data_IF_395182042129
#
_entry.id   IF_395182042129
#
_cell.length_a   1.000
_cell.length_b   1.000
_cell.length_c   1.000
_cell.angle_alpha   90.00
_cell.angle_beta   90.00
_cell.angle_gamma   90.00
#
_symmetry.space_group_name_H-M   'P 1'
#
loop_
_entity.id
_entity.type
_entity.pdbx_description
1 polymer ?
#
# COMPACT_ATOMS: atom_id res chain seq x y z
N UNK A 1 -3.90 -5.34 16.67
CA UNK A 1 -3.80 -4.45 16.32
C UNK A 1 -4.85 -4.48 15.31
N UNK A 2 -5.53 -2.76 15.63
CA UNK A 2 -6.50 -2.11 14.98
C UNK A 2 -5.76 -1.71 13.86
N UNK A 3 -5.84 -1.94 12.33
CA UNK A 3 -5.35 -0.76 11.14
C UNK A 3 -6.77 -0.16 11.07
N UNK A 4 -6.92 0.76 9.99
CA UNK A 4 -8.41 1.52 9.68
C UNK A 4 -9.08 0.81 9.15
N UNK A 5 -8.59 -0.51 9.41
CA UNK A 5 -9.43 -1.53 7.99
C UNK A 5 -9.30 -3.01 8.06
N UNK A 6 -8.48 -3.25 8.89
CA UNK A 6 -8.22 -4.47 9.35
C UNK A 6 -8.57 -4.78 10.95
N UNK A 7 -8.63 -6.13 11.43
CA UNK A 7 -8.56 -7.16 12.24
C UNK A 7 -7.21 -7.40 12.26
N UNK A 8 -5.87 -7.81 12.94
CA UNK A 8 -5.11 -8.02 13.05
C UNK A 8 -4.56 -9.06 14.23
N UNK A 9 -4.54 -9.72 14.04
CA UNK A 9 -4.13 -11.18 15.42
C UNK A 9 -2.87 -11.57 15.21
N UNK A 10 -2.13 -11.75 16.34
CA UNK A 10 -0.98 -12.34 16.36
C UNK A 10 -1.45 -13.92 17.08
N UNK A 11 -1.25 -14.96 16.64
CA UNK A 11 -1.02 -16.17 16.73
C UNK A 11 0.07 -17.12 17.09
N UNK A 12 0.21 -17.31 18.50
CA UNK A 12 1.50 -17.67 19.25
C UNK A 12 1.04 -19.34 18.93
N UNK A 13 1.77 -20.62 18.30
CA UNK A 13 1.87 -21.39 18.52
C UNK A 13 2.53 -22.26 19.97
N UNK A 14 2.07 -23.44 20.50
CA UNK A 14 2.89 -24.20 21.38
C UNK A 14 4.51 -23.83 21.25
N UNK A 15 5.06 -23.92 20.02
CA UNK A 15 6.25 -24.83 19.00
C UNK A 15 7.20 -22.86 19.49
N UNK A 16 6.38 -21.78 19.83
CA UNK A 16 6.49 -20.73 19.52
C UNK A 16 6.92 -19.86 18.72
N UNK A 17 6.67 -20.58 17.22
CA UNK A 17 6.36 -20.22 16.24
C UNK A 17 5.05 -18.97 16.53
N UNK A 18 5.41 -17.76 15.33
CA UNK A 18 3.97 -16.51 15.89
C UNK A 18 3.73 -16.66 14.48
N UNK A 19 2.41 -16.30 13.96
CA UNK A 19 1.64 -15.69 12.59
C UNK A 19 0.77 -15.01 12.90
N UNK A 20 0.47 -13.87 12.05
CA UNK A 20 -0.24 -12.80 11.60
C UNK A 20 -1.44 -13.91 10.97
N UNK A 21 -3.07 -13.07 11.65
CA UNK A 21 -4.06 -13.38 10.95
C UNK A 21 -4.71 -11.92 10.63
N UNK A 22 -4.86 -11.55 9.38
CA UNK A 22 -5.58 -10.37 9.35
C UNK A 22 -6.67 -10.58 8.19
N UNK A 23 -7.61 -9.94 8.90
CA UNK A 23 -9.09 -9.96 8.61
C UNK A 23 -9.67 -8.56 8.36
N UNK A 24 -9.76 -8.47 6.69
CA UNK A 24 -9.81 -7.19 6.62
C UNK A 24 -11.71 -7.07 6.92
N UNK A 25 -11.90 -5.43 7.17
CA UNK A 25 -13.54 -5.09 7.40
C UNK A 25 -14.42 -5.35 6.00
N UNK A 26 -14.86 -6.32 6.22
CA UNK A 26 -16.34 -6.31 4.73
C UNK A 26 -16.54 -5.21 4.08
N UNK A 27 -17.26 -4.11 4.96
CA UNK A 27 -17.41 -3.11 3.98
C UNK A 27 -16.10 -2.28 3.15
N UNK A 28 -14.91 -2.49 3.50
CA UNK A 28 -13.83 -2.13 3.00
C UNK A 28 -13.14 -2.43 1.65
N UNK A 29 -13.39 -3.83 1.60
CA UNK A 29 -12.36 -4.92 1.02
C UNK A 29 -13.13 -5.60 0.09
N UNK A 30 -13.33 -5.71 -1.11
CA UNK A 30 -13.54 -7.16 -2.49
C UNK A 30 -12.50 -8.64 -2.29
N UNK A 31 -12.70 -9.61 -2.81
CA UNK A 31 -11.87 -10.35 -2.88
C UNK A 31 -10.71 -9.85 -3.66
N UNK A 32 -10.76 -8.61 -4.79
CA UNK A 32 -9.90 -8.67 -5.76
C UNK A 32 -8.88 -7.78 -5.15
N UNK A 33 -9.13 -7.51 -3.46
CA UNK A 33 -7.65 -6.25 -3.01
C UNK A 33 -6.97 -7.03 -2.53
N UNK A 34 -7.68 -8.58 -1.74
CA UNK A 34 -6.86 -9.39 -1.60
C UNK A 34 -6.37 -10.51 -2.41
N UNK A 35 -6.42 -10.81 -3.36
CA UNK A 35 -5.70 -11.36 -4.51
C UNK A 35 -4.60 -10.33 -4.99
N UNK A 36 -5.01 -9.02 -4.99
CA UNK A 36 -4.12 -8.11 -5.26
C UNK A 36 -3.04 -7.86 -4.48
N UNK A 37 -3.52 -7.91 -3.02
CA UNK A 37 -1.67 -7.86 -2.08
C UNK A 37 -0.97 -9.23 -2.16
N UNK A 38 -1.82 -10.24 -1.73
CA UNK A 38 -1.01 -11.71 -2.47
C UNK A 38 0.16 -11.82 -3.15
N UNK A 39 -0.94 -11.54 -4.51
CA UNK A 39 0.15 -11.59 -5.83
C UNK A 39 0.67 -10.51 -6.10
N UNK A 40 0.86 -9.38 -5.01
CA UNK A 40 1.94 -8.04 -4.90
C UNK A 40 3.40 -8.94 -4.33
N UNK A 41 2.82 -9.75 -3.07
CA UNK A 41 3.56 -10.02 -2.02
C UNK A 41 4.48 -10.80 -2.97
N UNK A 42 3.69 -11.59 -3.68
CA UNK A 42 4.72 -12.64 -4.97
C UNK A 42 5.74 -12.05 -5.81
N UNK A 43 4.94 -11.50 -6.58
CA UNK A 43 5.93 -10.48 -7.22
C UNK A 43 7.05 -9.68 -6.79
N UNK A 44 6.93 -9.60 -5.68
CA UNK A 44 8.06 -8.85 -5.19
C UNK A 44 9.15 -9.75 -4.41
N UNK A 45 8.45 -10.86 -3.63
CA UNK A 45 9.50 -11.57 -3.35
C UNK A 45 9.97 -12.44 -4.56
N UNK A 46 9.46 -12.30 -5.79
CA UNK A 46 10.00 -13.10 -6.84
C UNK A 46 11.41 -12.08 -7.71
N UNK A 47 11.23 -10.56 -7.37
CA UNK A 47 11.92 -9.65 -7.87
C UNK A 47 12.75 -9.10 -7.31
N UNK A 48 12.91 -9.16 -5.72
CA UNK A 48 13.65 -8.41 -4.66
C UNK A 48 13.83 -9.58 -3.80
N UNK A 49 15.11 -9.17 -2.25
CA UNK A 49 15.04 -10.06 -1.62
C UNK A 49 14.69 -9.31 -0.73
N UNK A 50 13.91 -8.70 -0.42
CA UNK A 50 12.98 -7.66 0.92
C UNK A 50 12.54 -8.70 1.74
N UNK A 51 12.58 -8.55 2.76
CA UNK A 51 12.45 -9.51 4.03
C UNK A 51 10.95 -9.15 3.99
N UNK A 52 9.96 -9.75 3.43
CA UNK A 52 8.19 -9.95 3.27
C UNK A 52 7.94 -11.02 3.96
N UNK A 53 6.87 -10.71 5.31
CA UNK A 53 6.19 -11.89 5.23
C UNK A 53 5.64 -13.27 4.24
N UNK A 54 6.05 -14.73 4.97
CA UNK A 54 5.24 -15.35 4.28
C UNK A 54 3.91 -15.35 3.92
N UNK A 55 3.40 -15.56 2.91
CA UNK A 55 1.72 -16.27 3.09
C UNK A 55 1.51 -17.72 3.29
N UNK A 56 0.86 -17.99 4.48
CA UNK A 56 0.64 -19.08 4.66
C UNK A 56 -0.50 -19.59 4.13
N UNK A 57 -1.48 -19.02 4.49
CA UNK A 57 -2.62 -18.99 4.01
C UNK A 57 -3.80 -18.04 3.44
N UNK A 58 -4.43 -18.02 2.54
CA UNK A 58 -5.49 -16.61 2.43
C UNK A 58 -6.82 -17.31 1.91
N UNK A 59 -7.56 -16.86 1.97
CA UNK A 59 -9.57 -16.65 1.20
C UNK A 59 -9.71 -15.50 0.98
N UNK A 60 -10.08 -15.39 -0.41
CA UNK A 60 -10.61 -13.90 -0.70
C UNK A 60 -11.85 -13.83 -0.16
N UNK A 61 -13.05 -15.13 0.11
CA UNK A 61 -14.29 -14.81 -0.05
C UNK A 61 -14.48 -14.82 1.17
N UNK A 62 -16.01 -14.81 1.27
CA UNK A 62 -17.03 -15.46 2.79
C UNK A 62 -17.31 -16.68 2.85
N UNK A 63 -17.37 -17.58 1.85
CA UNK A 63 -17.60 -18.73 1.94
C UNK A 63 -16.44 -19.54 2.34
N UNK A 64 -16.10 -19.14 3.70
CA UNK A 64 -15.29 -20.29 4.62
C UNK A 64 -15.32 -20.33 6.16
N UNK A 65 -15.06 -21.04 6.39
CA UNK A 65 -15.12 -21.51 8.29
C UNK A 65 -15.48 -21.03 9.31
N UNK A 66 -14.69 -19.65 9.03
CA UNK A 66 -14.63 -18.22 9.30
C UNK A 66 -15.56 -16.94 8.79
N UNK A 67 -16.38 -17.48 8.06
CA UNK A 67 -16.93 -16.42 7.34
C UNK A 67 -16.73 -14.94 6.80
N UNK A 68 -15.74 -14.68 6.74
CA UNK A 68 -14.78 -13.81 6.49
C UNK A 68 -13.40 -14.14 5.54
N UNK A 69 -13.22 -13.02 4.62
CA UNK A 69 -12.18 -13.08 3.98
C UNK A 69 -10.68 -12.53 5.04
N UNK A 70 -9.92 -13.49 4.86
CA UNK A 70 -8.57 -13.77 5.58
C UNK A 70 -7.29 -13.83 5.14
N UNK A 71 -5.87 -13.51 5.59
CA UNK A 71 -4.45 -13.53 5.23
C UNK A 71 -3.86 -14.08 6.59
N UNK A 72 -3.57 -15.06 5.98
CA UNK A 72 -2.57 -16.00 7.32
C UNK A 72 -0.91 -15.59 7.11
N UNK A 73 -0.12 -14.87 7.83
CA UNK A 73 0.82 -14.30 7.41
C UNK A 73 1.84 -15.16 8.43
N UNK A 74 3.70 -15.01 8.02
CA UNK A 74 4.55 -15.30 9.13
C UNK A 74 4.14 -14.25 9.81
N UNK A 75 4.96 -13.80 11.35
CA UNK A 75 5.20 -12.50 11.93
C UNK A 75 6.70 -12.54 11.23
N UNK A 76 6.97 -11.00 11.29
CA UNK A 76 8.00 -10.10 11.28
C UNK A 76 8.35 -10.11 12.71
N UNK A 77 9.54 -10.80 13.39
CA UNK A 77 9.63 -9.89 14.63
C UNK A 77 10.47 -8.55 14.82
N UNK A 78 10.14 -7.67 15.20
CA UNK A 78 10.42 -6.03 15.41
C UNK A 78 10.05 -5.25 16.03
N UNK A 79 10.19 -3.95 16.04
CA UNK A 79 9.33 -2.90 16.45
C UNK A 79 9.19 -1.67 15.50
N UNK A 80 8.52 -1.19 15.24
CA UNK A 80 7.99 -0.08 14.91
C UNK A 80 8.73 0.99 15.35
N UNK A 81 9.31 1.92 14.03
CA UNK A 81 10.17 3.40 14.15
C UNK A 81 9.43 3.72 14.95
N UNK A 82 8.37 4.28 14.75
CA UNK A 82 7.84 5.05 15.20
C UNK A 82 7.63 5.18 16.58
N UNK A 83 7.87 3.40 17.63
CA UNK A 83 7.99 3.91 18.73
C UNK A 83 9.18 3.67 19.05
N UNK A 84 10.56 3.77 18.13
CA UNK A 84 11.40 4.08 18.93
C UNK A 84 12.08 5.76 18.93
N UNK A 85 11.18 6.55 18.06
CA UNK A 85 11.46 8.15 17.95
C UNK A 85 11.08 8.62 19.20
N UNK A 86 10.20 8.16 20.19
CA UNK A 86 9.41 9.03 20.94
C UNK A 86 10.23 9.03 22.84
N UNK A 87 11.51 8.02 22.30
CA UNK A 87 12.48 7.91 23.38
C UNK A 87 13.88 8.98 23.23
N UNK A 88 13.76 9.95 23.86
CA UNK A 88 14.99 10.60 23.93
C UNK A 88 16.76 9.58 23.76
N UNK A 89 17.13 9.83 23.31
CA UNK A 89 18.60 9.13 22.76
C UNK A 89 18.69 7.40 22.89
N UNK A 90 17.60 7.11 22.33
CA UNK A 90 17.32 5.76 21.74
C UNK A 90 17.57 5.50 20.62
N UNK A 91 17.58 6.74 19.73
CA UNK A 91 18.12 6.42 18.24
C UNK A 91 19.75 7.25 18.21
N UNK A 92 21.14 6.81 18.30
CA UNK A 92 22.03 7.44 17.67
C UNK A 92 22.37 7.53 16.47
N UNK A 93 23.53 8.29 16.22
CA UNK A 93 23.32 8.24 14.56
C UNK A 93 23.53 7.42 13.89
N UNK A 94 24.26 6.30 14.47
CA UNK A 94 25.14 4.83 13.55
C UNK A 94 24.02 4.23 13.52
N UNK A 95 22.67 4.30 14.39
CA UNK A 95 21.50 3.72 14.08
C UNK A 95 20.77 4.37 13.25
N UNK A 96 20.60 5.52 13.44
CA UNK A 96 19.97 6.15 12.31
C UNK A 96 20.52 6.00 10.68
N UNK A 97 21.16 6.14 10.64
CA UNK A 97 22.64 5.99 9.35
C UNK A 97 21.60 4.62 8.98
N UNK A 98 22.31 3.38 9.80
CA UNK A 98 21.29 1.76 9.53
C UNK A 98 20.18 1.93 8.76
N UNK A 99 18.93 2.79 9.75
CA UNK A 99 17.75 2.68 9.26
C UNK A 99 17.41 3.43 7.75
N UNK A 100 18.18 4.69 7.68
CA UNK A 100 18.19 5.08 6.16
C UNK A 100 18.97 4.55 5.46
N UNK A 101 19.96 4.01 5.53
CA UNK A 101 20.38 3.38 4.20
C UNK A 101 19.27 1.66 3.79
N UNK A 102 18.58 1.12 4.89
CA UNK A 102 17.88 -0.27 4.53
C UNK A 102 16.78 0.78 3.99
N UNK A 103 16.43 2.30 4.58
CA UNK A 103 15.28 2.21 3.55
C UNK A 103 15.47 2.94 2.07
N UNK A 104 16.53 2.88 2.21
CA UNK A 104 16.95 3.36 0.67
C UNK A 104 17.59 1.97 -0.45
N UNK A 105 18.51 0.99 0.11
CA UNK A 105 18.25 -0.20 -0.25
C UNK A 105 17.23 -0.65 -0.41
N UNK A 106 16.04 -0.29 0.60
CA UNK A 106 14.84 -1.41 0.17
C UNK A 106 14.23 -0.49 -1.74
N UNK A 107 14.35 0.87 -1.66
CA UNK A 107 13.83 1.83 -2.47
C UNK A 107 14.61 1.22 -3.45
N UNK A 108 15.64 0.87 -3.81
CA UNK A 108 16.31 0.64 -4.87
C UNK A 108 16.35 -0.71 -5.50
N UNK A 109 15.60 -1.71 -4.54
CA UNK A 109 15.14 -2.65 -4.97
C UNK A 109 13.58 -2.95 -5.26
N UNK A 110 12.76 -1.99 -4.63
CA UNK A 110 11.88 -1.72 -5.56
C UNK A 110 12.28 -0.96 -6.87
N UNK A 111 12.62 -0.43 -7.15
CA UNK A 111 12.59 0.79 -8.16
C UNK A 111 12.23 -0.71 -9.20
N UNK A 112 12.96 -1.50 -9.28
CA UNK A 112 12.87 -3.28 -10.53
C UNK A 112 11.31 -2.97 -10.90
N UNK A 113 10.95 -2.99 -9.94
CA UNK A 113 9.56 -2.92 -10.37
C UNK A 113 8.52 -1.64 -11.06
N UNK A 114 8.77 -1.93 -12.46
CA UNK A 114 8.19 -0.34 -13.36
C UNK A 114 7.13 -1.07 -14.42
N UNK A 115 5.75 -0.41 -14.05
CA UNK A 115 5.06 -0.28 -15.21
C UNK A 115 4.52 0.79 -15.93
N UNK A 116 3.93 0.28 -16.78
CA UNK A 116 3.43 1.30 -17.77
C UNK A 116 2.36 2.28 -17.66
N UNK A 117 1.34 2.10 -16.50
CA UNK A 117 0.20 2.79 -15.91
C UNK A 117 0.31 2.86 -14.70
N UNK A 118 -0.33 3.81 -13.94
CA UNK A 118 -0.83 3.92 -12.82
C UNK A 118 -2.37 3.08 -12.42
N UNK A 119 -2.40 1.96 -11.81
CA UNK A 119 -3.67 1.36 -12.02
C UNK A 119 -3.03 0.41 -10.21
N UNK A 120 -4.23 -0.53 -9.92
CA UNK A 120 -4.01 -1.49 -9.29
C UNK A 120 -3.84 -3.07 -9.94
N UNK A 121 -2.80 -3.76 -9.42
CA UNK A 121 -2.29 -5.03 -10.00
C UNK A 121 -3.18 -5.98 -9.54
N UNK A 122 -3.72 -6.49 -10.88
CA UNK A 122 -4.56 -7.45 -10.90
C UNK A 122 -4.30 -9.08 -11.54
N UNK A 123 -4.24 -10.30 -10.90
CA UNK A 123 -3.62 -11.56 -11.18
C UNK A 123 -4.79 -12.45 -11.42
N UNK A 124 -5.27 -12.24 -13.11
CA UNK A 124 -6.36 -12.59 -13.41
C UNK A 124 -6.17 -14.47 -12.88
N UNK A 125 -4.82 -15.15 -13.48
CA UNK A 125 -4.60 -16.66 -13.68
C UNK A 125 -3.69 -16.85 -12.30
N UNK A 126 -3.85 -18.28 -12.23
CA UNK A 126 -2.70 -19.16 -11.38
C UNK A 126 -0.87 -18.71 -11.93
N UNK A 127 -1.07 -18.36 -13.13
CA UNK A 127 0.31 -18.12 -13.92
C UNK A 127 0.61 -16.76 -13.11
N UNK A 128 2.33 -16.28 -12.65
CA UNK A 128 2.37 -14.97 -12.19
C UNK A 128 2.43 -13.85 -12.87
N UNK A 129 1.81 -13.63 -14.00
CA UNK A 129 1.50 -12.78 -14.74
C UNK A 129 0.54 -11.54 -14.33
N UNK A 130 0.51 -10.56 -14.47
CA UNK A 130 -0.46 -9.86 -14.25
C UNK A 130 -1.01 -8.19 -14.81
N UNK A 131 -1.78 -8.23 -14.58
CA UNK A 131 -2.38 -6.88 -15.69
C UNK A 131 -2.77 -5.68 -14.91
N UNK A 132 -2.67 -4.43 -14.84
CA UNK A 132 -2.70 -3.34 -14.09
C UNK A 132 -4.05 -2.78 -14.75
N UNK A 133 -5.33 -3.21 -13.16
CA UNK A 133 -6.16 -2.47 -14.01
C UNK A 133 -6.81 -1.00 -13.15
N UNK A 134 -8.28 -0.63 -12.72
CA UNK A 134 -8.37 0.69 -12.26
C UNK A 134 -7.93 0.66 -10.85
N UNK A 135 -7.98 1.29 -10.01
CA UNK A 135 -8.19 1.96 -8.66
C UNK A 135 -9.31 1.57 -8.45
N UNK A 136 -9.85 1.49 -7.73
CA UNK A 136 -11.25 1.17 -7.12
C UNK A 136 -11.09 1.32 -5.66
N UNK A 137 -12.39 2.69 -5.68
CA UNK A 137 -13.39 2.80 -4.63
C UNK A 137 -14.33 1.57 -4.04
N UNK A 138 -14.30 1.35 -2.50
CA UNK A 138 -14.92 0.27 -1.98
C UNK A 138 -15.85 0.91 -0.95
N UNK A 139 -17.23 0.84 -1.32
CA UNK A 139 -18.01 1.17 -0.14
C UNK A 139 -19.55 0.34 0.44
N UNK A 140 -19.52 0.36 1.45
CA UNK A 140 -20.37 -1.13 1.82
C UNK A 140 -19.93 -2.60 1.09
N UNK A 141 -18.72 -2.80 1.27
CA UNK A 141 -18.26 -4.20 0.16
C UNK A 141 -18.38 -4.34 -1.26
N UNK A 142 -18.60 -3.13 -1.90
CA UNK A 142 -19.16 -3.06 -3.09
C UNK A 142 -18.17 -2.14 -4.05
N UNK A 143 -17.53 -2.61 -5.32
CA UNK A 143 -17.18 -1.09 -5.96
C UNK A 143 -17.92 -0.11 -6.47
N UNK A 144 -17.75 1.06 -6.05
CA UNK A 144 -18.60 1.84 -6.50
C UNK A 144 -18.39 2.25 -7.32
N UNK A 145 -16.79 2.80 -7.56
CA UNK A 145 -16.05 3.71 -8.62
C UNK A 145 -14.61 2.72 -8.80
N UNK A 146 -14.58 3.16 -10.65
CA UNK A 146 -13.18 2.07 -10.99
C UNK A 146 -12.78 3.81 -11.63
N UNK A 147 -11.29 3.75 -11.05
CA UNK A 147 -10.50 5.67 -12.01
C UNK A 147 -9.38 4.84 -12.27
N UNK A 148 -8.87 5.60 -13.39
CA UNK A 148 -8.18 5.06 -13.84
C UNK A 148 -8.05 4.23 -15.38
N UNK A 149 -7.20 3.54 -16.11
CA UNK A 149 -5.67 3.86 -15.75
C UNK A 149 -5.05 4.67 -16.40
N UNK A 150 -4.01 5.51 -15.47
CA UNK A 150 -3.28 6.49 -15.42
C UNK A 150 -2.32 6.42 -16.36
N UNK A 151 -2.03 6.60 -17.83
CA UNK A 151 -0.39 6.89 -18.41
C UNK A 151 0.57 8.26 -17.87
N UNK A 152 -0.36 9.00 -16.82
CA UNK A 152 0.51 9.96 -16.53
C UNK A 152 0.39 10.60 -14.81
N UNK A 153 1.64 10.44 -13.90
CA UNK A 153 0.73 11.06 -12.30
C UNK A 153 0.17 12.16 -12.69
N UNK A 154 0.19 13.50 -13.37
CA UNK A 154 -0.59 14.71 -13.18
C UNK A 154 -1.93 14.01 -13.62
N UNK A 155 -2.34 13.07 -14.48
CA UNK A 155 -3.63 12.57 -14.63
C UNK A 155 -4.40 12.05 -13.23
N UNK A 156 -3.26 10.77 -12.77
CA UNK A 156 -3.65 10.49 -11.34
C UNK A 156 -4.16 11.44 -10.04
N UNK A 157 -3.03 12.61 -9.87
CA UNK A 157 -3.05 13.63 -8.93
C UNK A 157 -4.71 14.26 -9.29
N UNK A 158 -4.95 14.94 -10.40
CA UNK A 158 -5.84 15.56 -10.80
C UNK A 158 -7.17 14.45 -10.69
N UNK A 159 -7.02 13.52 -10.73
CA UNK A 159 -8.46 13.13 -10.75
C UNK A 159 -9.06 12.39 -8.94
N UNK A 160 -7.26 11.91 -8.26
CA UNK A 160 -7.45 12.01 -6.58
C UNK A 160 -7.60 13.25 -6.29
N UNK A 161 -7.25 14.12 -6.65
CA UNK A 161 -8.10 15.73 -5.98
C UNK A 161 -9.30 16.01 -6.11
N UNK A 162 -9.76 15.73 -7.79
CA UNK A 162 -11.16 15.76 -7.51
C UNK A 162 -12.31 14.95 -6.35
N UNK A 163 -11.81 13.92 -6.73
CA UNK A 163 -12.16 12.94 -5.63
C UNK A 163 -12.68 13.25 -4.10
N UNK A 164 -11.22 14.03 -3.63
CA UNK A 164 -11.56 14.75 -2.14
C UNK A 164 -11.72 15.85 -2.45
N UNK A 165 -12.08 16.70 -3.44
CA UNK A 165 -12.86 17.78 -3.20
C UNK A 165 -14.13 17.41 -3.32
N UNK A 166 -14.74 16.61 -4.12
CA UNK A 166 -16.34 15.88 -4.07
C UNK A 166 -16.26 15.42 -2.68
N UNK A 167 -15.72 14.57 -1.77
CA UNK A 167 -16.05 13.94 -0.77
C UNK A 167 -16.41 15.28 0.68
N UNK A 168 -15.91 16.39 0.65
CA UNK A 168 -15.53 17.47 1.52
C UNK A 168 -16.02 18.65 0.99
N UNK A 169 -17.06 18.41 -0.24
CA UNK A 169 -17.73 19.89 -0.86
C UNK A 169 -18.66 20.66 0.58
N UNK A 170 -19.17 20.04 1.54
CA UNK A 170 -19.39 20.05 2.46
C UNK A 170 -18.40 20.84 3.69
N UNK A 171 -17.74 20.49 3.53
CA UNK A 171 -16.28 21.29 4.75
C UNK A 171 -15.42 22.51 4.47
N UNK A 172 -15.93 23.49 4.64
CA UNK A 172 -15.42 24.60 4.53
C UNK A 172 -13.80 25.14 4.63
N UNK A 173 -12.75 24.37 5.84
CA UNK A 173 -11.52 24.56 5.73
C UNK A 173 -10.89 23.25 4.94
N UNK A 174 -11.80 22.51 5.26
CA UNK A 174 -10.90 21.24 3.92
C UNK A 174 -10.88 21.37 2.62
N UNK A 175 -11.63 21.74 1.93
CA UNK A 175 -12.25 22.21 1.13
C UNK A 175 -11.03 22.63 0.12
N UNK A 176 -10.62 24.09 0.87
CA UNK A 176 -9.66 24.98 0.72
C UNK A 176 -8.18 24.04 0.83
N UNK A 177 -7.65 23.10 1.58
CA UNK A 177 -6.87 22.96 1.64
C UNK A 177 -6.70 21.69 0.50
N UNK A 178 -7.60 20.94 -0.08
CA UNK A 178 -7.70 19.51 -1.39
C UNK A 178 -7.74 20.86 -2.52
N UNK A 179 -8.50 22.01 -2.99
CA UNK A 179 -8.11 22.54 -3.65
C UNK A 179 -6.73 23.53 -3.86
N UNK A 180 -6.07 23.66 -2.64
CA UNK A 180 -4.45 24.21 -3.03
C UNK A 180 -4.05 22.24 -3.12
N UNK A 181 -3.84 21.45 -2.71
CA UNK A 181 -3.35 20.22 -3.15
C UNK A 181 -3.24 19.83 -4.77
N UNK A 182 -4.46 20.04 -5.05
CA UNK A 182 -5.12 19.98 -6.59
C UNK A 182 -4.31 20.98 -7.34
N UNK A 183 -4.13 22.40 -6.91
CA UNK A 183 -3.04 23.60 -7.64
C UNK A 183 -1.89 23.04 -7.35
N UNK A 184 -1.23 22.76 -6.49
CA UNK A 184 0.00 22.25 -6.25
C UNK A 184 0.33 20.83 -6.88
N UNK A 185 -0.75 20.03 -6.91
CA UNK A 185 -0.42 18.69 -7.99
C UNK A 185 -0.03 19.27 -9.22
N UNK A 186 -0.71 20.18 -10.22
CA UNK A 186 -0.43 20.61 -11.01
C UNK A 186 0.66 21.10 -11.45
N UNK A 187 1.53 21.35 -10.56
CA UNK A 187 2.77 22.06 -10.99
C UNK A 187 4.13 21.08 -10.27
N UNK A 188 3.39 19.78 -9.19
CA UNK A 188 4.73 18.55 -8.66
C UNK A 188 4.96 17.80 -9.67
N UNK A 189 4.78 17.35 -10.81
CA UNK A 189 5.34 16.50 -11.79
C UNK A 189 6.25 17.18 -12.79
N UNK A 190 7.26 17.29 -12.47
CA UNK A 190 8.14 17.79 -13.76
C UNK A 190 8.13 17.27 -15.51
N UNK A 191 7.14 17.59 -15.94
CA UNK A 191 6.42 17.00 -17.08
C UNK A 191 7.62 16.32 -17.72
N UNK A 192 8.81 16.29 -17.58
CA UNK A 192 9.56 15.12 -18.35
C UNK A 192 9.42 13.99 -17.46
N UNK A 193 9.44 14.15 -16.84
CA UNK A 193 9.17 12.49 -15.43
C UNK A 193 7.65 12.27 -15.71
N UNK A 194 6.55 12.58 -16.38
CA UNK A 194 5.34 12.40 -15.51
C UNK A 194 4.43 11.46 -16.78
N UNK A 195 5.57 10.75 -17.19
CA UNK A 195 5.57 9.53 -17.88
C UNK A 195 5.68 8.16 -17.36
N UNK A 196 5.51 7.05 -18.15
CA UNK A 196 5.59 5.61 -17.58
C UNK A 196 8.02 5.84 -18.17
N UNK A 197 8.59 4.60 -17.51
CA UNK A 197 7.73 3.50 -16.57
C UNK A 197 7.65 4.31 -15.02
N UNK A 198 6.71 3.91 -14.46
CA UNK A 198 6.20 4.36 -13.05
C UNK A 198 6.65 3.12 -12.36
N UNK A 199 8.02 3.62 -11.20
CA UNK A 199 8.16 2.46 -10.63
C UNK A 199 8.11 2.43 -8.90
N UNK A 200 7.91 1.62 -8.39
CA UNK A 200 7.44 1.42 -6.45
C UNK A 200 8.42 2.36 -5.97
N UNK A 201 8.50 3.64 -5.73
CA UNK A 201 8.91 4.08 -4.72
C UNK A 201 8.31 4.46 -3.22
N UNK A 202 8.69 4.03 -2.19
CA UNK A 202 8.88 4.81 -1.00
C UNK A 202 8.70 5.94 -1.16
N UNK A 203 8.08 6.69 -0.95
CA UNK A 203 7.88 8.59 -0.99
C UNK A 203 8.81 8.58 0.44
N UNK A 204 9.74 8.51 0.59
CA UNK A 204 10.50 9.38 1.63
C UNK A 204 10.67 10.78 1.30
N UNK A 205 9.68 11.88 1.81
CA UNK A 205 9.99 13.07 1.95
C UNK A 205 11.24 13.85 2.48
N UNK A 206 12.15 13.96 1.50
CA UNK A 206 13.55 14.73 1.76
C UNK A 206 12.95 15.86 0.94
N UNK A 207 12.28 16.76 1.64
CA UNK A 207 12.71 17.92 1.56
C UNK A 207 13.89 18.26 2.07
N UNK A 208 14.25 18.53 1.04
CA UNK A 208 15.95 19.26 0.85
C UNK A 208 15.19 21.03 1.16
N UNK A 209 15.50 21.66 1.94
CA UNK A 209 16.00 22.79 2.38
C UNK A 209 15.51 24.05 1.20
#
# INVERSE_FOLDING_TARGET
MRSSYNLVYVITFPDGRKWVARIPEPSCTDSRKIESMVGTMRLISEKTSLPLPIVHAYDSTQNNNLGYAYVLLSFIEGVPLSKIRTKPDALTDVYRRHIFQHVANSMAQLRVLEFDRIGELEFPGPDSSYTIGPLRKIEEGQVVHEIGLFPTALSYINEFASLLIDKYTESPPEYALYSLLRLLGLFLPDRRFDGPPFACRLLILTLRM
#
